data_IF_185127918330
#
_entry.id   IF_185127918330
#
_cell.length_a   1.000
_cell.length_b   1.000
_cell.length_c   1.000
_cell.angle_alpha   90.00
_cell.angle_beta   90.00
_cell.angle_gamma   90.00
#
_symmetry.space_group_name_H-M   'P 1'
#
loop_
_entity.id
_entity.type
_entity.pdbx_description
1 polymer ?
#
# COMPACT_ATOMS: atom_id res chain seq x y z
N UNK A 1 -10.79 10.72 -5.98
CA UNK A 1 -10.08 12.43 -5.66
C UNK A 1 -11.02 12.20 -4.35
N UNK A 2 -12.15 12.22 -5.20
CA UNK A 2 -13.58 12.72 -4.05
C UNK A 2 -13.46 11.49 -3.15
N UNK A 3 -13.26 10.37 -2.83
CA UNK A 3 -13.42 9.29 -2.07
C UNK A 3 -12.71 9.21 -0.75
N UNK A 4 -10.95 9.87 -0.70
CA UNK A 4 -10.14 10.73 0.02
C UNK A 4 -11.36 11.43 1.36
N UNK A 5 -11.43 12.68 0.03
CA UNK A 5 -12.12 13.81 0.53
C UNK A 5 -13.28 13.41 1.65
N UNK A 6 -14.27 12.46 1.12
CA UNK A 6 -15.37 11.89 1.61
C UNK A 6 -14.94 11.32 2.70
N UNK A 7 -13.84 10.16 2.85
CA UNK A 7 -13.58 9.46 3.94
C UNK A 7 -12.52 10.31 4.99
N UNK A 8 -12.11 11.50 4.77
CA UNK A 8 -11.35 12.36 5.56
C UNK A 8 -12.57 13.28 6.32
N UNK A 9 -13.53 13.58 5.72
CA UNK A 9 -14.83 14.16 6.20
C UNK A 9 -15.60 13.15 7.18
N UNK A 10 -15.68 11.92 6.95
CA UNK A 10 -16.09 11.00 7.90
C UNK A 10 -15.11 11.21 9.07
N UNK A 11 -13.95 10.31 9.05
CA UNK A 11 -13.13 10.59 10.06
C UNK A 11 -13.13 11.72 11.10
N UNK A 12 -13.32 12.94 10.31
CA UNK A 12 -13.25 14.12 11.08
C UNK A 12 -14.95 14.03 11.98
N UNK A 13 -15.91 14.22 10.91
CA UNK A 13 -17.19 13.85 11.90
C UNK A 13 -17.36 12.41 12.78
N UNK A 14 -16.85 11.43 12.60
CA UNK A 14 -16.52 10.68 13.21
C UNK A 14 -15.70 11.22 14.99
N UNK A 15 -14.91 11.72 14.80
CA UNK A 15 -14.26 12.24 15.66
C UNK A 15 -14.69 13.63 16.57
N UNK A 16 -15.05 14.84 16.05
CA UNK A 16 -16.30 15.93 16.26
C UNK A 16 -17.34 14.87 17.42
N UNK A 17 -17.59 13.96 17.43
CA UNK A 17 -18.84 13.35 17.62
C UNK A 17 -18.25 12.05 18.26
N UNK A 18 -16.84 12.14 18.93
CA UNK A 18 -16.50 10.80 19.75
C UNK A 18 -17.08 11.56 20.85
N UNK A 19 -17.42 10.08 21.82
CA UNK A 19 -18.35 10.33 23.08
C UNK A 19 -17.61 11.05 24.14
N UNK A 20 -16.17 10.97 24.32
CA UNK A 20 -15.06 11.21 25.26
C UNK A 20 -15.02 12.80 25.06
N UNK A 21 -14.79 13.39 23.32
CA UNK A 21 -14.93 14.59 23.60
C UNK A 21 -15.82 15.62 24.51
N UNK A 22 -17.12 14.83 23.60
CA UNK A 22 -18.53 15.68 23.59
C UNK A 22 -18.81 15.57 25.34
N UNK A 23 -17.86 14.72 26.35
CA UNK A 23 -18.13 14.79 27.58
C UNK A 23 -17.15 16.02 28.27
N UNK A 24 -15.92 15.51 27.56
CA UNK A 24 -14.69 16.73 27.92
C UNK A 24 -14.95 18.11 27.90
N UNK A 25 -15.67 18.60 26.74
CA UNK A 25 -15.95 19.98 26.15
C UNK A 25 -17.52 20.11 27.13
N UNK A 26 -18.40 19.10 27.00
CA UNK A 26 -19.48 19.82 27.94
C UNK A 26 -19.45 19.71 29.66
N UNK A 27 -18.19 18.89 30.10
CA UNK A 27 -17.53 19.53 31.50
C UNK A 27 -16.79 20.76 31.48
N UNK A 28 -16.19 21.03 30.40
CA UNK A 28 -15.47 22.79 30.65
C UNK A 28 -16.37 23.33 30.42
N UNK A 29 -17.58 23.40 29.33
CA UNK A 29 -18.26 23.83 28.65
C UNK A 29 -19.44 24.07 30.38
N UNK A 30 -19.98 23.05 30.84
CA UNK A 30 -20.30 23.22 32.12
C UNK A 30 -19.74 23.89 33.06
N UNK A 31 -18.74 23.51 33.54
CA UNK A 31 -17.56 24.59 34.68
C UNK A 31 -17.73 25.90 34.44
N UNK A 32 -17.93 26.47 33.20
CA UNK A 32 -17.21 27.84 32.77
C UNK A 32 -19.05 28.35 32.37
N UNK A 33 -19.90 27.78 32.22
CA UNK A 33 -21.23 28.25 31.69
C UNK A 33 -21.93 28.19 32.94
N UNK A 34 -21.93 27.95 33.76
CA UNK A 34 -22.75 27.96 35.27
C UNK A 34 -22.46 29.10 36.21
N UNK A 35 -21.17 29.09 36.69
CA UNK A 35 -20.52 30.37 37.17
C UNK A 35 -21.07 31.89 36.28
N UNK A 36 -20.54 32.05 34.65
CA UNK A 36 -20.76 33.08 34.15
C UNK A 36 -22.88 33.04 33.99
N UNK A 37 -23.37 32.21 33.95
CA UNK A 37 -25.00 32.29 34.06
C UNK A 37 -25.65 32.75 35.70
N UNK A 38 -24.49 32.72 36.82
CA UNK A 38 -25.14 32.64 38.16
C UNK A 38 -24.71 34.61 38.21
N UNK A 39 -23.60 34.86 37.90
CA UNK A 39 -22.71 36.22 38.38
C UNK A 39 -22.92 37.30 37.33
N UNK A 40 -23.60 36.62 36.25
CA UNK A 40 -24.14 38.30 35.42
C UNK A 40 -25.32 38.23 34.53
N UNK A 41 -26.04 39.19 34.80
CA UNK A 41 -27.95 38.67 34.35
C UNK A 41 -27.68 39.69 32.62
N UNK A 42 -26.63 39.60 32.03
CA UNK A 42 -26.60 40.03 30.90
C UNK A 42 -26.32 38.51 30.17
N UNK A 43 -26.93 38.63 28.97
CA UNK A 43 -26.12 37.07 27.79
C UNK A 43 -25.24 37.65 27.37
N UNK A 44 -24.83 38.54 27.48
CA UNK A 44 -23.70 39.17 26.24
C UNK A 44 -21.93 38.67 26.38
N UNK A 45 -21.77 38.44 27.95
CA UNK A 45 -20.47 37.45 27.88
C UNK A 45 -20.45 35.78 27.79
N UNK A 46 -21.56 35.53 27.65
CA UNK A 46 -21.66 33.70 27.12
C UNK A 46 -21.66 33.73 26.05
N UNK A 47 -21.94 34.74 24.83
CA UNK A 47 -21.55 34.30 23.06
C UNK A 47 -20.19 34.48 23.06
N UNK A 48 -19.35 34.85 23.28
CA UNK A 48 -17.71 35.02 23.08
C UNK A 48 -17.41 33.95 23.68
N UNK A 49 -17.21 33.31 24.88
CA UNK A 49 -17.17 32.20 25.47
C UNK A 49 -17.39 31.24 24.73
N UNK A 50 -19.13 30.88 24.26
CA UNK A 50 -19.66 29.45 23.03
C UNK A 50 -18.78 29.86 22.38
N UNK A 51 -18.29 31.34 21.51
CA UNK A 51 -17.65 30.71 20.46
C UNK A 51 -16.23 30.23 20.58
N UNK A 52 -15.43 30.83 21.67
CA UNK A 52 -14.08 30.39 21.45
C UNK A 52 -13.86 28.83 22.22
N UNK A 53 -14.98 28.28 22.48
CA UNK A 53 -15.07 26.75 22.81
C UNK A 53 -15.06 26.06 21.72
N UNK A 54 -16.40 26.60 20.89
CA UNK A 54 -16.48 26.04 19.08
C UNK A 54 -15.39 25.80 18.27
N UNK A 55 -14.35 26.99 18.19
CA UNK A 55 -13.28 27.12 17.60
C UNK A 55 -12.38 26.13 18.49
N UNK A 56 -11.87 25.99 19.37
CA UNK A 56 -11.59 25.45 20.06
C UNK A 56 -11.68 23.75 20.05
N UNK A 57 -12.72 23.25 20.02
CA UNK A 57 -13.30 21.83 19.58
C UNK A 57 -13.06 21.50 18.45
N UNK A 58 -13.72 22.61 17.64
CA UNK A 58 -13.39 22.62 16.12
C UNK A 58 -12.31 21.97 15.65
N UNK A 59 -11.36 22.63 16.47
CA UNK A 59 -9.87 22.76 16.03
C UNK A 59 -8.60 21.33 16.45
N UNK A 60 -9.40 21.48 17.82
CA UNK A 60 -8.85 20.06 18.57
C UNK A 60 -9.27 18.66 18.13
N UNK A 61 -10.34 18.49 17.48
CA UNK A 61 -11.07 17.62 16.75
C UNK A 61 -10.80 17.48 15.18
N UNK A 62 -10.02 19.11 14.60
CA UNK A 62 -9.57 18.23 13.22
C UNK A 62 -8.24 17.97 13.37
N UNK A 63 -7.40 18.73 14.94
CA UNK A 63 -5.68 17.86 14.60
C UNK A 63 -5.80 16.43 14.83
N UNK A 64 -6.95 15.88 15.70
CA UNK A 64 -6.77 14.64 16.11
C UNK A 64 -7.12 13.80 15.13
N UNK A 65 -8.17 14.07 14.27
CA UNK A 65 -8.64 13.84 12.87
C UNK A 65 -7.45 13.52 11.97
N UNK A 66 -6.69 14.42 12.19
CA UNK A 66 -5.25 14.06 11.12
C UNK A 66 -4.13 13.20 12.07
N UNK A 67 -4.45 12.99 12.68
CA UNK A 67 -3.58 11.68 13.35
C UNK A 67 -4.23 10.42 13.36
N UNK A 68 -5.52 10.36 13.35
CA UNK A 68 -6.12 8.56 12.91
C UNK A 68 -6.53 8.65 11.38
N UNK A 69 -6.15 9.68 10.67
CA UNK A 69 -6.37 9.38 8.87
C UNK A 69 -5.44 8.03 8.52
N UNK A 70 -4.15 7.95 9.06
CA UNK A 70 -3.22 6.94 8.69
C UNK A 70 -3.77 5.60 9.49
N UNK A 71 -3.54 4.66 8.15
CA UNK A 71 -4.26 3.03 9.35
C UNK A 71 -2.40 2.48 9.95
N UNK A 72 -1.47 3.44 9.24
CA UNK A 72 -0.34 2.57 9.23
C UNK A 72 0.91 3.73 9.63
N UNK A 73 1.47 3.87 11.35
CA UNK A 73 2.25 4.39 11.85
C UNK A 73 3.56 4.72 10.46
N UNK A 74 4.08 4.09 9.57
CA UNK A 74 4.90 3.82 8.50
C UNK A 74 4.69 5.40 8.18
N UNK A 75 3.43 5.34 7.18
CA UNK A 75 3.10 6.56 6.41
C UNK A 75 3.13 7.39 7.24
N UNK A 76 1.92 7.65 8.06
CA UNK A 76 2.30 8.52 8.89
C UNK A 76 3.34 9.77 9.62
N UNK A 77 4.59 8.72 9.72
CA UNK A 77 6.18 9.07 9.80
C UNK A 77 6.34 10.11 8.96
N UNK A 78 6.62 9.26 8.09
CA UNK A 78 7.41 9.79 6.42
C UNK A 78 6.25 11.44 6.34
N UNK A 79 5.17 11.18 6.41
CA UNK A 79 4.21 12.20 6.02
C UNK A 79 5.00 13.29 7.09
N UNK A 80 4.72 13.29 8.45
CA UNK A 80 5.51 14.21 9.31
C UNK A 80 7.34 14.86 9.14
N UNK A 81 7.64 13.82 8.88
CA UNK A 81 8.71 14.01 8.27
C UNK A 81 8.83 14.70 7.12
N UNK A 82 7.93 15.15 6.03
CA UNK A 82 7.72 15.88 5.06
C UNK A 82 7.17 17.18 5.55
N UNK A 83 6.39 17.23 6.15
CA UNK A 83 5.67 18.84 6.68
C UNK A 83 6.85 19.06 7.66
N UNK A 84 7.20 18.80 8.85
CA UNK A 84 8.46 19.26 9.21
C UNK A 84 9.16 20.29 8.66
N UNK A 85 10.31 19.38 7.78
CA UNK A 85 11.08 20.19 6.83
C UNK A 85 10.49 20.91 5.76
N UNK A 86 9.13 21.05 5.10
CA UNK A 86 8.74 21.98 4.24
C UNK A 86 8.50 23.39 5.35
N UNK A 87 8.17 22.92 7.04
CA UNK A 87 8.08 24.14 7.66
C UNK A 87 9.97 24.56 7.85
N UNK A 88 10.66 23.92 8.30
CA UNK A 88 12.08 24.44 8.23
C UNK A 88 12.31 25.02 6.87
N UNK A 89 12.20 24.61 5.62
CA UNK A 89 12.64 25.17 4.84
C UNK A 89 12.11 26.90 4.39
N UNK A 90 10.39 26.88 4.86
CA UNK A 90 9.87 28.00 4.71
C UNK A 90 10.27 29.30 5.67
N UNK A 91 10.90 29.18 6.81
CA UNK A 91 11.75 29.19 7.78
C UNK A 91 13.14 29.72 7.20
N UNK A 92 13.39 28.87 6.40
CA UNK A 92 14.80 29.55 6.17
C UNK A 92 14.46 30.40 4.59
N UNK A 93 13.52 30.07 3.93
CA UNK A 93 13.14 31.09 3.03
C UNK A 93 12.70 32.56 3.44
N UNK A 94 12.13 32.48 4.12
CA UNK A 94 11.56 34.01 5.25
C UNK A 94 13.03 34.62 5.69
N UNK A 95 13.90 33.87 6.59
CA UNK A 95 15.04 34.60 6.47
C UNK A 95 16.07 35.26 5.16
N UNK A 96 15.96 34.81 3.87
CA UNK A 96 16.60 34.89 3.06
C UNK A 96 15.91 35.95 1.74
N UNK A 97 14.56 35.97 2.17
CA UNK A 97 13.67 37.26 1.44
C UNK A 97 13.94 38.16 1.54
N UNK A 98 14.61 39.09 3.03
CA UNK A 98 15.37 39.99 3.03
C UNK A 98 16.67 40.29 2.05
N UNK A 99 16.91 39.22 1.35
CA UNK A 99 18.41 39.77 0.77
C UNK A 99 17.82 39.74 -1.29
N UNK A 100 16.50 39.61 -1.28
CA UNK A 100 16.41 39.86 -2.73
C UNK A 100 16.59 39.00 -4.09
N UNK A 101 16.67 37.94 -3.28
CA UNK A 101 16.70 36.87 -4.72
C UNK A 101 15.14 36.39 -5.33
N UNK A 102 15.15 36.95 -6.63
CA UNK A 102 14.20 36.97 -7.44
C UNK A 102 13.79 35.41 -7.65
N UNK A 103 14.31 34.47 -7.94
CA UNK A 103 14.35 33.14 -8.28
C UNK A 103 13.74 32.05 -7.17
N UNK A 104 13.61 32.71 -5.78
CA UNK A 104 12.91 32.06 -4.91
C UNK A 104 11.40 31.97 -4.80
N UNK A 105 10.84 32.53 -5.39
CA UNK A 105 9.49 33.86 -5.19
C UNK A 105 8.48 32.12 -5.29
N UNK A 106 9.05 31.66 -6.49
CA UNK A 106 8.22 30.33 -6.92
C UNK A 106 8.19 29.01 -6.18
N UNK A 107 9.57 28.85 -6.13
CA UNK A 107 9.80 27.51 -4.96
C UNK A 107 8.68 27.33 -3.75
N UNK A 108 8.22 27.58 -2.99
CA UNK A 108 7.27 28.20 -1.98
C UNK A 108 5.87 27.26 -2.54
N UNK A 109 5.61 27.90 -3.62
CA UNK A 109 4.24 27.23 -4.57
C UNK A 109 4.24 26.38 -5.28
N UNK A 110 5.88 25.93 -5.66
CA UNK A 110 5.52 24.48 -6.20
C UNK A 110 5.78 23.51 -4.91
N UNK A 111 6.64 23.29 -3.86
CA UNK A 111 6.71 22.60 -2.93
C UNK A 111 4.91 22.60 -1.33
N UNK A 112 4.25 23.90 -2.48
CA UNK A 112 3.21 23.51 -1.59
C UNK A 112 2.57 22.48 -2.39
N UNK A 113 2.41 22.79 -3.53
CA UNK A 113 1.26 21.79 -4.75
C UNK A 113 1.80 20.16 -4.32
N UNK A 114 3.82 20.29 -4.80
CA UNK A 114 3.91 18.85 -4.67
C UNK A 114 3.42 17.82 -3.02
N UNK A 115 3.39 18.79 -2.03
CA UNK A 115 3.26 18.48 -0.60
C UNK A 115 1.71 18.01 -0.91
N UNK A 116 0.72 18.64 -1.37
CA UNK A 116 -0.42 18.00 -1.34
C UNK A 116 -0.48 17.29 -2.02
N UNK A 117 -0.06 16.78 -3.50
CA UNK A 117 -0.07 15.92 -4.21
C UNK A 117 0.39 14.36 -3.17
N UNK A 118 1.49 14.72 -2.85
CA UNK A 118 2.28 13.76 -2.33
C UNK A 118 1.61 13.27 -0.83
N UNK A 119 0.84 14.12 -0.45
CA UNK A 119 -0.16 13.81 0.68
C UNK A 119 -1.31 12.60 0.47
N UNK A 120 -2.07 13.27 -0.79
CA UNK A 120 -2.41 12.18 -1.49
C UNK A 120 -2.37 10.94 -1.94
N UNK A 121 -0.99 11.21 -2.53
CA UNK A 121 -0.49 9.94 -2.98
C UNK A 121 -0.04 8.67 -1.58
N UNK A 122 0.69 9.09 -0.70
CA UNK A 122 1.20 8.73 0.54
C UNK A 122 -0.41 8.18 1.18
N UNK A 123 -1.64 8.69 1.25
CA UNK A 123 -3.19 8.53 1.68
C UNK A 123 -3.54 7.28 1.08
N UNK A 124 -3.25 7.18 -0.34
CA UNK A 124 -4.15 6.02 -0.97
C UNK A 124 -2.91 5.33 -1.10
N UNK A 125 -1.66 5.01 -0.83
CA UNK A 125 -0.47 3.77 -0.75
C UNK A 125 -0.86 3.36 0.87
N UNK A 126 -1.21 4.19 1.68
CA UNK A 126 -1.42 3.49 3.35
C UNK A 126 -3.18 2.89 3.22
N UNK A 127 -3.68 3.14 2.22
CA UNK A 127 -5.30 2.44 1.90
C UNK A 127 -5.18 1.47 1.62
N UNK A 128 -4.19 1.23 0.12
CA UNK A 128 -4.17 0.02 -0.43
C UNK A 128 -3.07 -0.95 0.86
N UNK A 129 -2.09 -0.35 1.17
CA UNK A 129 -1.25 -1.02 2.07
C UNK A 129 -2.04 -1.77 3.18
N UNK A 130 -2.97 -1.46 3.98
CA UNK A 130 -4.13 -1.85 4.68
C UNK A 130 -5.17 -2.54 4.14
N UNK A 131 -5.92 -2.61 3.11
CA UNK A 131 -6.63 -3.38 2.16
C UNK A 131 -5.90 -4.64 1.60
N UNK A 132 -4.75 -4.51 1.37
CA UNK A 132 -4.00 -5.98 1.08
C UNK A 132 -3.71 -6.15 2.48
N UNK A 133 -3.20 -5.38 3.51
CA UNK A 133 -2.56 -6.91 4.23
C UNK A 133 -4.10 -6.90 5.62
N UNK A 134 -4.99 -6.80 5.33
CA UNK A 134 -6.20 -6.95 5.61
C UNK A 134 -7.30 -8.32 4.91
N UNK A 135 -6.95 -8.19 3.22
CA UNK A 135 -7.44 -9.20 3.09
C UNK A 135 -6.54 -10.38 2.71
N UNK A 136 -5.24 -10.34 2.42
CA UNK A 136 -4.25 -11.37 2.05
C UNK A 136 -3.62 -12.23 3.67
N UNK A 137 -3.42 -11.55 4.47
CA UNK A 137 -3.26 -12.24 5.64
C UNK A 137 -3.46 -13.95 5.86
N UNK A 138 -4.70 -13.81 5.26
CA UNK A 138 -5.58 -15.14 6.06
C UNK A 138 -5.86 -16.23 4.85
N UNK A 139 -5.86 -15.59 3.49
CA UNK A 139 -6.06 -16.41 2.47
C UNK A 139 -4.76 -16.79 1.06
N UNK A 140 -4.07 -16.51 1.31
CA UNK A 140 -2.17 -16.34 0.86
C UNK A 140 -2.36 -17.82 0.71
N UNK A 141 -2.40 -18.81 -0.42
CA UNK A 141 -2.27 -20.11 -0.69
C UNK A 141 -0.39 -19.97 -0.17
N UNK A 142 -0.14 -21.33 0.98
CA UNK A 142 1.53 -21.31 1.14
C UNK A 142 1.97 -21.15 -0.43
N UNK A 143 3.16 -19.92 -0.32
CA UNK A 143 4.02 -20.03 -1.40
C UNK A 143 5.21 -20.50 -1.36
N UNK A 144 5.13 -21.72 -2.35
CA UNK A 144 5.70 -23.26 -1.63
C UNK A 144 4.81 -23.86 -2.52
N UNK A 145 4.75 -24.34 -3.77
CA UNK A 145 3.96 -25.24 -4.54
C UNK A 145 2.64 -25.51 -3.83
N UNK A 146 1.94 -25.90 -5.73
CA UNK A 146 1.01 -26.66 -5.61
C UNK A 146 1.90 -28.56 -5.01
N UNK A 147 0.96 -29.26 -4.36
CA UNK A 147 1.70 -30.64 -4.03
C UNK A 147 1.86 -31.35 -5.60
N UNK A 148 3.02 -31.51 -6.10
CA UNK A 148 3.77 -32.04 -7.27
C UNK A 148 3.29 -33.46 -6.48
N UNK A 149 2.65 -33.30 -5.57
CA UNK A 149 2.21 -35.32 -5.98
C UNK A 149 1.97 -35.76 -7.39
N UNK A 150 2.82 -36.58 -7.70
CA UNK A 150 2.45 -37.29 -9.01
C UNK A 150 1.54 -37.79 -9.00
N UNK A 151 0.29 -36.64 -9.41
CA UNK A 151 -1.15 -37.03 -9.63
C UNK A 151 -1.30 -38.08 -10.94
N UNK A 152 -1.32 -38.99 -11.04
CA UNK A 152 -1.48 -40.03 -12.26
C UNK A 152 -2.91 -39.98 -13.21
N UNK A 153 -3.80 -38.64 -12.14
CA UNK A 153 -4.93 -38.22 -13.17
C UNK A 153 -4.92 -37.49 -14.16
N UNK A 154 -4.95 -37.43 -15.82
CA UNK A 154 -4.62 -36.26 -16.54
C UNK A 154 -5.59 -35.18 -16.55
N UNK A 155 -6.58 -35.07 -16.01
CA UNK A 155 -7.72 -33.72 -15.61
C UNK A 155 -7.25 -33.44 -14.41
N UNK A 156 -6.51 -33.61 -13.65
CA UNK A 156 -6.29 -33.29 -12.47
C UNK A 156 -4.97 -32.01 -12.55
N UNK A 157 -3.85 -32.94 -13.48
CA UNK A 157 -3.08 -32.39 -13.87
C UNK A 157 -3.23 -30.91 -14.37
N UNK A 158 -4.18 -30.92 -15.18
CA UNK A 158 -5.01 -29.71 -16.17
C UNK A 158 -4.79 -29.00 -15.71
N UNK A 159 -6.07 -28.82 -14.15
CA UNK A 159 -6.72 -28.29 -12.96
C UNK A 159 -5.62 -27.41 -12.51
N UNK A 160 -4.02 -27.96 -12.68
CA UNK A 160 -2.97 -27.91 -11.70
C UNK A 160 -1.83 -26.89 -12.79
N UNK A 161 -2.31 -27.07 -13.42
CA UNK A 161 -1.55 -26.14 -14.46
C UNK A 161 -2.62 -24.85 -14.67
N UNK A 162 -3.92 -24.58 -14.86
CA UNK A 162 -4.66 -23.25 -14.63
C UNK A 162 -3.96 -22.75 -13.37
N UNK A 163 -4.30 -24.09 -11.86
CA UNK A 163 -3.71 -23.08 -10.60
C UNK A 163 -2.77 -22.64 -10.74
N UNK A 164 -1.61 -23.19 -11.14
CA UNK A 164 -0.30 -22.42 -11.23
C UNK A 164 0.00 -21.07 -12.21
N UNK A 165 -0.72 -21.12 -13.09
CA UNK A 165 -1.28 -20.03 -13.99
C UNK A 165 -1.68 -19.13 -13.42
N UNK A 166 -2.81 -19.21 -12.71
CA UNK A 166 -3.39 -18.05 -12.00
C UNK A 166 -2.97 -17.80 -10.51
N UNK A 167 -1.79 -18.36 -9.72
CA UNK A 167 -1.19 -17.99 -8.91
C UNK A 167 -0.07 -16.86 -9.83
N UNK A 168 0.53 -17.28 -10.63
CA UNK A 168 1.33 -16.81 -11.74
C UNK A 168 1.10 -14.98 -11.91
N UNK A 169 -0.51 -14.84 -11.88
CA UNK A 169 -1.12 -14.01 -12.48
C UNK A 169 -1.22 -13.10 -11.42
N UNK A 170 -2.13 -13.58 -10.44
CA UNK A 170 -1.77 -13.00 -9.16
C UNK A 170 -1.40 -12.34 -8.40
N UNK A 171 0.11 -13.23 -8.24
CA UNK A 171 1.72 -12.48 -7.91
C UNK A 171 2.12 -11.46 -8.74
N UNK A 172 1.79 -11.33 -9.49
CA UNK A 172 2.22 -10.14 -10.85
C UNK A 172 1.70 -9.58 -10.66
N UNK A 173 0.14 -9.21 -10.67
CA UNK A 173 -0.61 -7.87 -9.83
C UNK A 173 -0.51 -7.44 -8.46
N UNK A 174 -0.21 -8.15 -7.74
CA UNK A 174 0.05 -7.79 -6.17
C UNK A 174 1.53 -7.16 -5.93
N UNK A 175 2.18 -7.88 -7.10
CA UNK A 175 3.73 -6.83 -7.06
C UNK A 175 3.77 -5.89 -7.74
N UNK A 176 2.85 -5.91 -8.82
CA UNK A 176 2.43 -4.28 -9.26
C UNK A 176 1.81 -3.01 -8.58
N UNK A 177 0.86 -3.49 -7.76
CA UNK A 177 0.30 -2.63 -6.64
C UNK A 177 1.14 -2.50 -5.80
N UNK A 178 1.35 -3.66 -4.97
CA UNK A 178 2.93 -3.18 -3.89
C UNK A 178 3.88 -2.19 -4.50
N UNK A 179 4.41 -2.46 -6.10
CA UNK A 179 5.30 -1.51 -6.35
C UNK A 179 4.87 0.25 -6.10
N UNK A 180 3.37 0.04 -6.43
CA UNK A 180 2.75 1.87 -6.56
C UNK A 180 3.11 1.98 -5.27
N UNK A 181 2.76 1.39 -3.90
CA UNK A 181 2.69 1.54 -2.45
C UNK A 181 4.57 2.04 -2.42
N UNK A 182 4.89 1.47 -2.68
CA UNK A 182 6.80 1.92 -2.47
C UNK A 182 7.03 2.88 -3.28
N UNK A 183 6.65 3.02 -4.50
CA UNK A 183 7.11 4.19 -5.21
C UNK A 183 6.69 5.61 -4.82
N UNK A 184 4.89 5.71 -3.67
CA UNK A 184 4.67 6.41 -3.13
C UNK A 184 5.86 6.61 -2.19
N UNK A 185 6.05 5.71 -1.24
CA UNK A 185 6.59 6.35 0.12
C UNK A 185 8.33 6.87 -0.49
N UNK A 186 8.86 6.12 -1.59
CA UNK A 186 10.17 6.40 -2.19
C UNK A 186 10.21 8.24 -2.65
N UNK A 187 9.23 8.42 -3.21
CA UNK A 187 8.81 9.92 -3.71
C UNK A 187 8.88 10.75 -2.50
N UNK A 188 8.30 10.33 -1.14
CA UNK A 188 8.57 11.56 -0.01
C UNK A 188 9.47 11.39 0.81
N UNK A 189 10.44 10.56 0.51
CA UNK A 189 11.76 9.85 1.03
C UNK A 189 12.76 11.43 0.13
N UNK A 190 12.40 11.04 -1.16
CA UNK A 190 13.02 11.87 -2.35
C UNK A 190 12.06 13.37 -2.39
N UNK A 191 11.63 13.87 -2.17
CA UNK A 191 11.02 15.14 -1.49
C UNK A 191 11.56 15.46 -0.15
N UNK A 192 11.64 14.79 1.00
CA UNK A 192 12.07 14.94 1.97
C UNK A 192 13.52 15.49 1.99
N UNK A 193 14.16 14.70 1.78
CA UNK A 193 15.95 15.37 1.21
C UNK A 193 15.81 15.81 0.44
N UNK A 194 15.52 16.75 -1.04
CA UNK A 194 15.67 17.54 -1.85
C UNK A 194 15.40 18.95 -0.52
N UNK A 195 14.00 19.33 0.16
CA UNK A 195 13.93 20.10 1.33
C UNK A 195 15.52 20.16 2.02
N UNK A 196 15.54 19.05 2.46
CA UNK A 196 16.90 19.38 3.40
C UNK A 196 18.17 19.46 2.66
N UNK A 197 18.24 19.22 1.36
CA UNK A 197 19.50 19.99 0.78
C UNK A 197 19.21 21.29 0.64
N UNK A 198 18.05 21.74 -0.10
CA UNK A 198 17.86 23.25 -0.18
C UNK A 198 17.93 23.91 0.69
N UNK A 199 17.46 23.56 1.79
CA UNK A 199 17.71 24.54 3.21
C UNK A 199 19.27 24.14 3.66
N UNK A 200 20.06 23.23 3.16
CA UNK A 200 21.99 23.35 3.86
C UNK A 200 22.30 24.36 2.82
N UNK A 201 21.85 24.36 1.51
CA UNK A 201 22.36 25.24 0.83
C UNK A 201 22.00 26.65 0.64
N UNK A 202 20.74 27.30 1.33
CA UNK A 202 20.10 28.29 1.45
C UNK A 202 21.22 28.89 2.60
N UNK A 203 21.05 27.97 3.98
CA UNK A 203 21.90 28.38 4.72
C UNK A 203 23.44 28.43 4.60
N UNK A 204 24.24 27.82 3.89
CA UNK A 204 25.58 28.21 3.32
C UNK A 204 25.80 29.11 2.54
N UNK A 205 24.73 29.57 1.93
CA UNK A 205 24.73 30.74 0.56
C UNK A 205 24.29 32.13 1.69
N UNK A 206 23.68 31.95 2.84
CA UNK A 206 23.66 33.14 4.24
C UNK A 206 24.82 33.33 4.65
N UNK A 207 25.71 32.20 5.06
CA UNK A 207 26.54 32.28 5.66
C UNK A 207 27.56 32.83 5.16
N UNK A 208 28.23 32.35 3.96
CA UNK A 208 28.97 32.47 3.04
C UNK A 208 29.46 34.30 2.77
N UNK A 209 29.09 34.72 3.56
CA UNK A 209 28.94 36.92 3.42
C UNK A 209 30.22 36.79 2.48
N UNK A 210 29.64 37.96 1.74
CA UNK A 210 30.55 38.69 0.40
C UNK A 210 31.31 37.74 -0.28
N UNK A 211 31.71 36.92 -1.24
CA UNK A 211 31.94 36.35 -2.05
C UNK A 211 30.87 36.43 -3.45
N UNK A 212 30.48 37.06 -4.51
CA UNK A 212 29.56 37.11 -5.09
C UNK A 212 28.75 37.00 -6.33
N UNK A 213 29.90 36.12 -6.90
CA UNK A 213 29.37 35.43 -8.51
C UNK A 213 29.55 34.37 -8.72
N UNK A 214 30.93 33.46 -7.87
CA UNK A 214 30.93 32.31 -8.50
C UNK A 214 29.55 31.02 -7.17
N UNK A 215 29.90 31.90 -6.14
CA UNK A 215 28.89 30.80 -5.51
C UNK A 215 27.07 31.23 -5.74
N UNK A 216 26.74 32.64 -6.43
CA UNK A 216 25.58 32.57 -6.14
C UNK A 216 25.26 31.62 -7.73
N UNK A 217 26.16 31.68 -8.83
CA UNK A 217 25.95 30.69 -10.10
C UNK A 217 25.94 29.14 -9.70
N UNK A 218 26.58 28.87 -8.30
CA UNK A 218 26.14 27.45 -8.54
C UNK A 218 25.06 27.61 -7.31
N UNK A 219 24.89 28.24 -6.38
CA UNK A 219 23.36 28.00 -5.57
C UNK A 219 22.06 28.08 -6.82
N UNK A 220 22.29 29.33 -7.75
CA UNK A 220 21.13 29.14 -8.76
C UNK A 220 21.02 27.91 -9.63
N UNK A 221 22.30 27.51 -10.21
CA UNK A 221 22.41 26.00 -10.85
C UNK A 221 21.33 25.06 -9.54
N UNK A 222 22.15 25.01 -8.68
CA UNK A 222 21.14 23.88 -6.97
C UNK A 222 19.86 24.41 -7.17
N UNK A 223 19.16 25.43 -7.18
CA UNK A 223 18.07 25.65 -7.23
C UNK A 223 17.29 25.24 -8.28
N UNK A 224 18.00 25.21 -9.63
CA UNK A 224 17.42 24.50 -10.77
C UNK A 224 17.35 23.09 -10.83
N UNK A 225 18.51 23.05 -10.56
CA UNK A 225 18.56 20.99 -10.16
C UNK A 225 17.57 20.64 -9.19
N UNK A 226 17.18 21.32 -8.19
CA UNK A 226 16.04 20.84 -7.04
C UNK A 226 14.63 21.11 -7.82
N UNK A 227 14.13 22.37 -9.08
CA UNK A 227 13.30 22.27 -9.42
C UNK A 227 13.38 21.41 -9.95
N UNK A 228 14.32 20.59 -11.02
CA UNK A 228 13.76 20.04 -11.89
C UNK A 228 14.03 18.33 -11.07
N UNK A 229 13.91 18.64 -9.91
CA UNK A 229 13.72 16.90 -8.88
C UNK A 229 12.47 17.12 -8.64
N UNK A 230 11.68 18.33 -8.07
CA UNK A 230 10.45 18.35 -7.84
C UNK A 230 9.88 17.77 -8.98
N UNK A 231 9.83 18.85 -10.59
CA UNK A 231 9.23 18.32 -11.94
C UNK A 231 9.06 16.96 -11.95
N UNK A 232 9.98 16.06 -11.59
CA UNK A 232 10.72 14.54 -11.82
C UNK A 232 9.88 13.69 -10.69
N UNK A 233 9.34 14.81 -9.44
CA UNK A 233 8.35 14.18 -8.47
C UNK A 233 6.77 14.22 -8.62
N UNK A 234 6.90 15.50 -9.78
CA UNK A 234 5.22 15.49 -10.12
C UNK A 234 5.05 14.73 -11.05
N UNK A 235 5.78 14.72 -11.90
CA UNK A 235 5.36 13.50 -12.92
C UNK A 235 5.38 12.46 -12.71
N UNK A 236 6.25 11.83 -11.48
CA UNK A 236 6.00 10.46 -10.88
C UNK A 236 4.64 10.11 -10.46
N UNK A 237 4.30 11.49 -9.36
CA UNK A 237 3.34 11.51 -8.48
C UNK A 237 2.45 11.54 -9.77
N UNK A 238 1.92 12.14 -10.84
CA UNK A 238 0.85 12.11 -12.07
C UNK A 238 0.64 10.37 -12.76
N UNK A 239 2.09 9.68 -13.45
CA UNK A 239 2.00 8.57 -13.70
C UNK A 239 1.13 7.12 -12.51
N UNK A 240 1.86 7.38 -11.70
CA UNK A 240 1.09 6.86 -10.06
C UNK A 240 -0.40 7.23 -10.21
N UNK A 241 -1.04 8.29 -10.38
CA UNK A 241 -2.18 8.31 -10.58
C UNK A 241 -3.24 7.91 -12.15
N UNK A 242 -2.26 7.67 -12.57
CA UNK A 242 -2.56 7.29 -14.01
C UNK A 242 -2.61 5.51 -14.42
N UNK A 243 -2.30 4.93 -13.45
CA UNK A 243 -2.27 3.77 -13.63
C UNK A 243 -3.48 3.03 -13.50
N UNK A 244 -4.38 2.23 -14.26
CA UNK A 244 -5.89 2.66 -14.03
C UNK A 244 -5.63 0.92 -12.97
N UNK A 245 -6.07 1.00 -11.91
CA UNK A 245 -6.83 -0.41 -11.19
C UNK A 245 -7.50 -1.35 -12.03
N UNK A 246 -7.00 -2.39 -12.53
CA UNK A 246 -7.78 -3.02 -13.38
C UNK A 246 -9.70 -3.12 -12.43
N UNK A 247 -10.73 -2.52 -13.06
CA UNK A 247 -11.79 -3.03 -13.14
C UNK A 247 -12.18 -3.78 -12.98
N UNK A 248 -11.81 -4.83 -13.82
CA UNK A 248 -12.51 -6.44 -14.29
C UNK A 248 -11.58 -6.86 -13.89
N UNK A 249 -11.43 -8.15 -13.56
CA UNK A 249 -11.11 -8.95 -13.11
C UNK A 249 -11.75 -10.07 -13.99
N UNK A 250 -10.97 -10.05 -15.53
CA UNK A 250 -12.05 -11.19 -16.39
C UNK A 250 -11.87 -12.29 -15.52
N UNK A 251 -13.10 -12.70 -15.09
CA UNK A 251 -13.26 -14.25 -14.66
C UNK A 251 -13.63 -15.12 -16.09
N UNK A 252 -12.63 -15.39 -16.25
CA UNK A 252 -12.71 -16.52 -17.44
C UNK A 252 -14.04 -17.08 -17.02
N UNK A 253 -15.08 -17.03 -17.75
CA UNK A 253 -15.95 -18.29 -17.81
C UNK A 253 -15.48 -19.44 -18.14
N UNK A 254 -15.21 -20.91 -17.09
CA UNK A 254 -14.69 -21.99 -17.51
C UNK A 254 -15.26 -22.16 -18.61
N UNK A 255 -14.71 -22.48 -20.04
CA UNK A 255 -15.06 -22.81 -21.23
C UNK A 255 -15.34 -24.23 -21.04
N UNK A 256 -16.70 -24.64 -21.19
CA UNK A 256 -17.07 -25.93 -21.20
C UNK A 256 -16.12 -26.87 -22.03
N UNK A 257 -15.34 -27.70 -21.26
CA UNK A 257 -14.53 -28.99 -21.28
C UNK A 257 -15.23 -29.19 -23.00
N UNK A 258 -14.39 -29.20 -24.41
CA UNK A 258 -14.64 -29.63 -25.38
C UNK A 258 -14.88 -31.32 -25.08
N UNK A 259 -15.83 -31.98 -25.26
CA UNK A 259 -16.24 -33.19 -24.67
C UNK A 259 -16.42 -34.22 -26.38
N UNK A 260 -15.54 -33.76 -26.92
CA UNK A 260 -14.89 -34.21 -28.80
C UNK A 260 -13.68 -34.91 -28.22
N UNK A 261 -13.09 -34.76 -27.11
CA UNK A 261 -11.50 -35.32 -27.34
C UNK A 261 -11.50 -36.55 -26.26
N UNK A 262 -12.58 -37.06 -25.74
CA UNK A 262 -12.81 -38.24 -24.89
C UNK A 262 -13.00 -39.62 -25.98
N UNK A 263 -13.31 -39.25 -27.27
CA UNK A 263 -14.01 -40.13 -28.25
C UNK A 263 -12.47 -40.91 -28.71
N UNK A 264 -11.61 -40.00 -29.38
CA UNK A 264 -9.88 -40.31 -29.85
C UNK A 264 -9.32 -40.95 -29.13
N UNK A 265 -9.55 -40.61 -27.67
CA UNK A 265 -8.03 -40.49 -27.11
C UNK A 265 -8.60 -42.64 -26.45
N UNK A 266 -10.10 -42.58 -26.04
CA UNK A 266 -10.29 -43.85 -26.09
C UNK A 266 -10.08 -45.47 -27.57
N UNK A 267 -10.69 -44.75 -28.69
CA UNK A 267 -10.03 -45.24 -29.91
C UNK A 267 -8.48 -45.12 -29.91
N UNK A 268 -7.85 -44.51 -29.82
CA UNK A 268 -5.95 -44.70 -29.94
C UNK A 268 -5.46 -45.77 -29.12
N UNK A 269 -6.14 -45.47 -27.61
CA UNK A 269 -5.82 -46.97 -26.50
C UNK A 269 -6.32 -47.77 -27.08
N UNK A 270 -7.56 -48.12 -27.45
CA UNK A 270 -8.01 -49.54 -28.02
C UNK A 270 -7.13 -50.16 -28.95
N UNK A 271 -6.81 -49.34 -29.90
CA UNK A 271 -5.75 -49.71 -31.06
C UNK A 271 -4.59 -50.29 -30.42
N UNK A 272 -4.06 -49.15 -29.13
CA UNK A 272 -2.39 -49.51 -28.42
C UNK A 272 -2.81 -50.86 -28.04
N UNK A 273 -3.76 -51.23 -27.39
CA UNK A 273 -4.09 -52.48 -26.57
C UNK A 273 -4.30 -54.10 -27.59
N UNK A 274 -5.03 -53.71 -28.30
CA UNK A 274 -5.18 -54.60 -29.89
C UNK A 274 -3.70 -54.94 -30.27
N UNK A 275 -2.98 -53.92 -30.39
CA UNK A 275 -1.51 -54.37 -31.45
C UNK A 275 -0.68 -54.91 -30.07
N UNK A 276 -0.70 -54.52 -28.93
CA UNK A 276 -0.12 -55.15 -27.69
C UNK A 276 -0.82 -56.50 -27.57
N UNK A 277 -1.98 -56.57 -27.68
CA UNK A 277 -2.36 -58.52 -27.60
C UNK A 277 -2.14 -59.00 -28.96
N UNK A 278 -1.75 -58.46 -29.76
CA UNK A 278 -1.55 -59.56 -31.36
C UNK A 278 -0.07 -59.33 -31.35
N UNK A 279 0.95 -58.14 -30.79
CA UNK A 279 2.11 -58.63 -30.94
C UNK A 279 2.51 -60.24 -29.45
N UNK A 280 1.88 -59.85 -28.41
CA UNK A 280 1.61 -60.99 -27.08
C UNK A 280 1.34 -62.47 -28.19
N UNK A 281 0.55 -62.15 -28.92
CA UNK A 281 -0.17 -63.52 -29.46
C UNK A 281 1.35 -63.94 -30.94
N UNK A 282 1.71 -63.17 -31.59
CA UNK A 282 3.16 -63.82 -32.48
C UNK A 282 3.99 -63.96 -31.28
N UNK A 283 4.69 -63.55 -30.20
CA UNK A 283 6.04 -64.23 -29.43
C UNK A 283 5.52 -65.27 -28.68
N UNK A 284 4.30 -65.55 -28.60
CA UNK A 284 4.00 -67.19 -27.66
C UNK A 284 4.22 -66.90 -26.45
N UNK A 285 4.03 -66.00 -26.12
CA UNK A 285 3.96 -65.74 -24.60
C UNK A 285 2.54 -65.85 -23.40
N UNK A 286 1.94 -67.41 -23.11
CA UNK A 286 1.32 -67.39 -22.49
C UNK A 286 1.63 -66.66 -20.78
N UNK A 287 0.88 -66.26 -20.37
CA UNK A 287 1.29 -65.79 -19.08
C UNK A 287 0.85 -67.20 -17.80
N UNK A 288 1.59 -67.43 -18.07
CA UNK A 288 1.79 -68.36 -16.76
C UNK A 288 3.36 -68.78 -16.08
N UNK A 289 3.52 -68.73 -15.27
CA UNK A 289 4.73 -68.45 -14.20
C UNK A 289 5.81 -67.68 -14.08
N UNK A 290 6.21 -67.47 -12.57
CA UNK A 290 7.15 -66.51 -12.29
C UNK A 290 7.23 -65.21 -11.79
N UNK A 291 7.21 -64.26 -10.91
CA UNK A 291 7.88 -64.43 -9.46
C UNK A 291 7.21 -63.11 -8.98
N UNK A 292 6.40 -63.28 -8.28
CA UNK A 292 6.45 -62.42 -7.03
C UNK A 292 6.94 -61.97 -5.45
N UNK A 293 7.80 -60.84 -5.81
CA UNK A 293 8.64 -61.65 -4.24
C UNK A 293 7.99 -61.41 -2.87
N UNK A 294 8.90 -62.31 -1.99
CA UNK A 294 7.71 -62.96 -0.69
C UNK A 294 6.85 -61.94 0.37
N UNK A 295 6.37 -62.44 0.71
CA UNK A 295 6.01 -61.67 1.98
C UNK A 295 6.20 -61.59 3.18
N UNK A 296 5.81 -60.50 3.42
CA UNK A 296 7.03 -59.91 4.93
C UNK A 296 5.94 -60.74 5.73
N UNK A 297 6.36 -61.09 7.07
CA UNK A 297 5.37 -61.86 8.10
C UNK A 297 5.34 -60.59 9.19
N UNK A 298 4.18 -60.85 9.91
CA UNK A 298 3.25 -60.25 10.59
C UNK A 298 3.88 -59.74 11.87
N UNK A 299 4.96 -59.94 11.97
CA UNK A 299 5.59 -59.53 13.75
C UNK A 299 6.87 -58.30 13.43
N UNK A 300 6.51 -57.33 12.94
CA UNK A 300 7.41 -56.54 13.29
C UNK A 300 6.67 -54.98 13.36
N UNK A 301 5.00 -54.51 13.59
CA UNK A 301 4.69 -53.62 13.85
C UNK A 301 4.11 -53.32 14.97
N UNK A 302 4.94 -53.51 16.49
CA UNK A 302 4.83 -53.14 17.89
C UNK A 302 5.76 -52.36 18.81
N UNK A 303 6.98 -51.88 17.74
CA UNK A 303 8.22 -51.23 19.29
C UNK A 303 8.55 -50.01 18.36
N UNK A 304 8.38 -49.58 17.03
CA UNK A 304 8.42 -47.55 17.00
C UNK A 304 6.98 -47.03 17.12
N UNK A 305 5.81 -47.22 18.18
CA UNK A 305 4.63 -46.35 19.08
C UNK A 305 4.92 -46.51 20.36
N UNK A 306 6.25 -46.77 21.19
CA UNK A 306 6.16 -46.88 22.34
C UNK A 306 7.68 -45.51 22.41
N UNK A 307 8.01 -45.34 21.52
CA UNK A 307 9.32 -44.21 21.85
C UNK A 307 8.66 -42.60 21.48
N UNK A 308 7.85 -42.36 21.15
CA UNK A 308 7.19 -41.17 21.00
C UNK A 308 5.83 -40.48 22.21
N UNK A 309 5.67 -41.37 23.10
CA UNK A 309 5.39 -40.88 24.34
C UNK A 309 5.93 -40.26 25.52
#
# INVERSE_FOLDING_TARGET
MEDIKRRDKKVFLKEAFSLSRLIAFGAIGGCIAIPVMASTESTFPAVPIALTLLATWGITSYIASIEKRFHDQRFKRLWDACVDRRKRLEEALQALRKKKIGDLQELPGTVERLSNQLYLALRRADLVHHEIVSSEYRTAPPVGGSPKKFINDMQAQELYKVADRNIAEYSHHFKNVMSGVERAEAQAVVFATTLDTLRIRMLNYRLSGNAPEAESMEFLNMITEAKMEFEAIDKALEEIALTPFPETIATIKPTPFPSSNLREVDEEDAARKQAIAELNSELGLDHESLGGPPPVPPHAIKKEQEDQA
#
